data_IF_977990383532
#
_entry.id   IF_977990383532
#
_cell.length_a   1.000
_cell.length_b   1.000
_cell.length_c   1.000
_cell.angle_alpha   90.00
_cell.angle_beta   90.00
_cell.angle_gamma   90.00
#
_symmetry.space_group_name_H-M   'P 1'
#
loop_
_entity.id
_entity.type
_entity.pdbx_description
1 polymer ?
#
# COMPACT_ATOMS: atom_id res chain seq x y z
N UNK A 1 -0.14 -3.65 17.84
CA UNK A 1 -0.83 -3.83 16.50
C UNK A 1 -1.76 -4.71 15.87
N UNK A 2 -2.54 -4.12 15.23
CA UNK A 2 -4.49 -4.62 14.85
C UNK A 2 -3.72 -5.84 14.22
N UNK A 3 -2.86 -5.96 13.43
CA UNK A 3 -2.84 -7.30 12.73
C UNK A 3 -1.05 -7.49 12.88
N UNK A 4 -0.73 -8.77 13.02
CA UNK A 4 0.52 -9.15 12.92
C UNK A 4 1.15 -9.52 11.73
N UNK A 5 0.85 -8.55 10.46
CA UNK A 5 2.03 -8.62 8.82
C UNK A 5 3.08 -7.98 8.87
N UNK A 6 3.85 -8.23 8.93
CA UNK A 6 5.54 -7.48 8.43
C UNK A 6 5.66 -7.73 7.08
N UNK A 7 6.14 -6.96 6.21
CA UNK A 7 6.14 -7.29 4.64
C UNK A 7 8.28 -7.57 4.63
N UNK A 8 8.36 -8.37 3.51
CA UNK A 8 9.83 -8.76 3.49
C UNK A 8 10.00 -8.40 2.07
N UNK A 9 8.87 -7.58 1.20
CA UNK A 9 9.39 -6.77 0.10
C UNK A 9 7.99 -5.51 0.27
N UNK A 10 8.14 -4.46 -0.37
CA UNK A 10 7.10 -3.75 -0.65
C UNK A 10 7.09 -3.18 -1.98
N UNK A 11 6.00 -2.84 -2.85
CA UNK A 11 6.51 -1.95 -4.12
C UNK A 11 5.35 -0.86 -3.40
N UNK A 12 6.27 0.32 -4.14
CA UNK A 12 5.76 1.89 -3.60
C UNK A 12 4.75 1.80 -5.22
N UNK A 13 3.59 2.04 -5.78
CA UNK A 13 3.18 2.69 -7.35
C UNK A 13 3.63 4.27 -6.97
N UNK A 14 4.14 4.92 -7.93
CA UNK A 14 4.36 6.25 -7.81
C UNK A 14 3.61 6.70 -8.89
N UNK A 15 2.69 7.14 -8.86
CA UNK A 15 1.61 8.51 -10.22
C UNK A 15 2.10 9.75 -10.12
N UNK A 16 2.97 10.02 -11.53
CA UNK A 16 2.97 11.62 -11.28
C UNK A 16 3.65 12.09 -10.00
N UNK A 17 4.68 11.37 -9.72
CA UNK A 17 5.55 11.45 -8.44
C UNK A 17 7.21 12.20 -9.11
N UNK A 18 7.43 13.18 -8.47
CA UNK A 18 9.03 13.63 -8.56
C UNK A 18 9.76 12.65 -7.95
N UNK A 19 10.61 11.80 -8.84
CA UNK A 19 12.08 10.97 -8.28
C UNK A 19 12.75 11.21 -7.46
N UNK A 20 12.50 12.33 -6.80
CA UNK A 20 13.42 12.82 -5.21
C UNK A 20 12.35 12.44 -4.17
N UNK A 21 10.96 12.72 -4.40
CA UNK A 21 10.06 12.43 -3.65
C UNK A 21 9.81 10.83 -3.39
N UNK A 22 9.73 10.38 -4.40
CA UNK A 22 9.20 8.65 -4.42
C UNK A 22 11.09 7.96 -4.08
N UNK A 23 11.88 8.42 -3.69
CA UNK A 23 13.49 8.16 -3.41
C UNK A 23 13.20 8.33 -1.67
N UNK A 24 12.82 9.70 -1.49
CA UNK A 24 12.45 10.03 0.16
C UNK A 24 11.12 9.12 0.65
N UNK A 25 10.58 9.19 -0.19
CA UNK A 25 9.14 8.04 0.82
C UNK A 25 10.14 6.34 0.87
N UNK A 26 10.56 5.77 -0.03
CA UNK A 26 11.12 4.93 0.10
C UNK A 26 12.64 4.68 0.85
N UNK A 27 13.53 5.61 0.94
CA UNK A 27 13.92 5.83 2.37
C UNK A 27 13.61 5.83 3.84
N UNK A 28 12.60 6.77 4.30
CA UNK A 28 12.09 6.96 4.93
C UNK A 28 11.12 5.42 5.78
N UNK A 29 10.74 4.77 4.43
CA UNK A 29 9.67 3.19 4.64
C UNK A 29 10.63 2.68 5.37
N UNK A 30 12.24 2.17 4.70
CA UNK A 30 12.98 1.24 4.85
C UNK A 30 13.85 1.63 6.50
N UNK A 31 13.64 2.71 6.91
CA UNK A 31 13.88 3.32 8.31
C UNK A 31 12.52 2.70 8.91
N UNK A 32 11.56 2.85 8.60
CA UNK A 32 10.69 2.21 9.53
C UNK A 32 10.47 1.33 9.48
N UNK A 33 10.86 0.12 8.15
CA UNK A 33 10.67 -1.42 8.51
C UNK A 33 11.58 -1.81 9.33
N UNK A 34 12.98 -1.38 8.91
CA UNK A 34 14.11 -1.84 10.33
C UNK A 34 14.08 -1.41 11.83
N UNK A 35 13.11 -0.49 11.77
CA UNK A 35 12.74 -0.62 13.28
C UNK A 35 11.72 -1.38 13.93
N UNK A 36 10.78 -1.72 13.27
CA UNK A 36 9.74 -2.73 13.17
C UNK A 36 10.08 -3.81 13.14
N UNK A 37 11.64 -4.47 12.47
CA UNK A 37 12.45 -5.98 12.41
C UNK A 37 12.54 -6.67 11.46
N UNK A 38 11.79 -5.56 10.00
CA UNK A 38 11.52 -6.38 8.90
C UNK A 38 12.90 -6.37 7.91
N UNK A 39 13.69 -6.93 7.59
CA UNK A 39 14.44 -6.39 6.48
C UNK A 39 13.78 -6.31 4.85
N UNK A 40 12.84 -5.65 4.96
CA UNK A 40 12.27 -5.54 3.32
C UNK A 40 13.02 -4.54 2.77
N UNK A 41 12.96 -5.42 1.28
CA UNK A 41 13.55 -4.30 0.19
C UNK A 41 12.21 -3.53 -0.46
N UNK A 42 12.62 -2.12 -0.65
CA UNK A 42 11.29 -1.30 -1.12
C UNK A 42 12.15 -1.17 -2.70
N UNK A 43 10.84 -1.45 -3.38
CA UNK A 43 10.74 -1.20 -4.89
C UNK A 43 9.98 0.12 -5.34
N UNK A 44 10.48 0.85 -6.11
CA UNK A 44 9.63 2.57 -6.62
C UNK A 44 9.14 1.73 -7.93
N UNK A 45 7.65 1.98 -7.97
CA UNK A 45 6.87 1.44 -9.65
C UNK A 45 6.41 2.83 -10.06
N UNK A 46 7.16 3.31 -11.15
CA UNK A 46 5.89 4.16 -11.52
C UNK A 46 5.01 3.87 -12.24
N UNK A 47 3.74 4.58 -12.23
CA UNK A 47 2.68 4.57 -12.71
C UNK A 47 2.10 5.63 -13.66
N UNK A 48 1.44 5.11 -14.45
CA UNK A 48 0.65 6.56 -14.81
C UNK A 48 -0.36 6.68 -13.87
N UNK A 49 -0.76 8.36 -14.13
CA UNK A 49 -1.64 9.63 -13.24
C UNK A 49 -2.83 8.68 -13.11
N UNK A 50 -3.40 8.76 -14.15
CA UNK A 50 -5.02 8.45 -14.52
C UNK A 50 -5.45 7.23 -15.44
N UNK A 51 -4.54 6.39 -15.96
CA UNK A 51 -4.98 5.36 -16.60
C UNK A 51 -4.85 4.14 -16.11
N UNK A 52 -6.21 3.86 -15.39
CA UNK A 52 -6.59 3.20 -14.32
C UNK A 52 -6.64 1.71 -14.81
N UNK A 53 -6.51 1.27 -16.35
CA UNK A 53 -6.49 -0.01 -16.79
C UNK A 53 -4.77 -0.40 -17.15
N UNK A 54 -3.99 0.79 -17.26
CA UNK A 54 -2.68 0.28 -17.18
C UNK A 54 -2.15 -0.19 -15.38
N UNK A 55 -2.62 1.12 -14.91
CA UNK A 55 -1.89 0.31 -13.64
C UNK A 55 -2.52 -0.51 -13.40
N UNK A 56 -4.04 -1.39 -13.32
CA UNK A 56 -4.33 -2.61 -13.28
C UNK A 56 -3.54 -3.71 -14.06
N UNK A 57 -3.26 -3.51 -15.10
CA UNK A 57 -2.34 -4.43 -15.92
C UNK A 57 -0.88 -4.49 -14.82
N UNK A 58 -0.44 -3.36 -14.85
CA UNK A 58 1.11 -3.23 -14.12
C UNK A 58 0.84 -4.53 -12.29
N UNK A 59 -0.01 -4.04 -11.49
CA UNK A 59 -0.40 -4.54 -10.43
C UNK A 59 -0.67 -6.22 -10.33
N UNK A 60 -1.58 -6.35 -11.86
CA UNK A 60 -1.92 -7.99 -11.89
C UNK A 60 -0.29 -8.74 -12.39
N UNK A 61 0.15 -7.97 -12.58
CA UNK A 61 1.57 -8.45 -13.13
C UNK A 61 2.42 -8.49 -12.16
N UNK A 62 2.82 -7.44 -10.92
CA UNK A 62 3.50 -7.94 -9.82
C UNK A 62 2.60 -8.68 -9.01
N UNK A 63 1.68 -8.91 -9.17
CA UNK A 63 1.02 -9.52 -7.76
C UNK A 63 0.81 -10.90 -8.08
N UNK A 64 0.73 -11.57 -9.65
CA UNK A 64 0.76 -12.23 -10.25
C UNK A 64 2.16 -13.38 -10.63
N UNK A 65 3.27 -12.00 -10.36
CA UNK A 65 4.51 -12.51 -10.01
C UNK A 65 5.36 -13.10 -8.62
N UNK A 66 4.52 -12.49 -7.73
CA UNK A 66 4.97 -12.50 -6.20
C UNK A 66 3.94 -13.77 -5.85
N UNK A 67 2.72 -13.99 -6.29
CA UNK A 67 1.80 -15.25 -6.00
C UNK A 67 2.29 -16.20 -6.15
N UNK A 68 2.73 -16.13 -7.64
CA UNK A 68 3.74 -17.75 -8.06
C UNK A 68 4.92 -17.76 -7.78
N UNK A 69 5.77 -17.02 -6.77
CA UNK A 69 6.62 -17.61 -6.15
C UNK A 69 6.20 -17.98 -4.44
N UNK A 70 4.54 -18.64 -4.51
CA UNK A 70 4.14 -18.29 -3.22
C UNK A 70 4.11 -17.63 -2.15
N UNK A 71 4.43 -16.37 -2.56
CA UNK A 71 4.12 -15.22 -1.28
C UNK A 71 2.91 -14.92 -0.97
N UNK A 72 2.77 -14.30 0.26
CA UNK A 72 1.23 -13.70 0.58
C UNK A 72 1.33 -12.51 0.20
N UNK A 73 0.24 -12.25 -0.53
CA UNK A 73 0.46 -10.57 -1.29
C UNK A 73 -0.98 -9.81 -0.05
N UNK A 74 -0.21 -8.57 0.15
CA UNK A 74 -1.30 -7.62 0.84
C UNK A 74 -1.03 -6.31 -0.04
N UNK A 75 -2.70 -5.48 0.00
CA UNK A 75 -2.71 -4.21 -0.72
C UNK A 75 -2.66 -3.22 0.20
N UNK A 76 -2.60 -2.21 0.05
CA UNK A 76 -2.85 -1.16 1.01
C UNK A 76 -3.35 0.04 -0.22
N UNK A 77 -4.84 0.28 0.09
CA UNK A 77 -5.64 1.39 -0.76
C UNK A 77 -5.81 2.47 -0.05
N UNK A 78 -5.02 2.80 1.06
CA UNK A 78 -5.17 4.02 2.10
C UNK A 78 -4.59 4.85 1.32
N UNK A 79 -3.21 5.14 0.60
CA UNK A 79 -2.42 6.32 -0.39
C UNK A 79 -3.34 5.76 -1.27
N UNK A 80 -2.69 7.28 -2.14
CA UNK A 80 -2.77 7.29 -3.47
C UNK A 80 -4.18 8.10 -4.13
N UNK A 81 -4.20 8.49 -5.17
CA UNK A 81 -5.54 8.83 -5.96
C UNK A 81 -6.58 7.82 -6.46
N UNK A 82 -7.44 8.43 -6.53
CA UNK A 82 -8.96 7.54 -6.58
C UNK A 82 -8.65 6.71 -8.00
N UNK A 83 -7.79 7.24 -9.18
CA UNK A 83 -7.64 6.33 -9.81
C UNK A 83 -6.67 5.28 -10.17
N UNK A 84 -5.20 5.18 -9.20
CA UNK A 84 -4.66 4.26 -8.72
C UNK A 84 -4.89 3.90 -7.79
N UNK A 85 -5.60 3.70 -6.78
CA UNK A 85 -6.59 2.89 -6.03
C UNK A 85 -7.68 1.77 -6.51
N UNK A 86 -8.50 2.56 -7.43
CA UNK A 86 -8.66 1.72 -8.60
C UNK A 86 -8.34 0.94 -9.48
N UNK A 87 -7.66 1.01 -10.23
CA UNK A 87 -6.70 0.33 -10.69
C UNK A 87 -5.74 -0.53 -10.30
N UNK A 88 -5.26 -0.11 -9.12
CA UNK A 88 -4.59 -1.27 -7.66
C UNK A 88 -5.97 -2.10 -7.24
N UNK A 89 -7.00 -1.84 -7.16
CA UNK A 89 -8.35 -2.96 -6.59
C UNK A 89 -8.19 -4.02 -7.65
N UNK A 90 -8.89 -3.19 -9.09
CA UNK A 90 -9.20 -4.39 -10.07
C UNK A 90 -7.76 -4.88 -10.16
N UNK A 91 -6.41 -4.83 -10.52
CA UNK A 91 -5.25 -5.69 -11.21
C UNK A 91 -5.03 -6.72 -9.82
N UNK A 92 -5.21 -6.43 -8.58
CA UNK A 92 -5.41 -7.13 -7.44
C UNK A 92 -6.20 -8.19 -7.30
N UNK A 93 -7.22 -7.85 -7.45
CA UNK A 93 -8.57 -8.77 -7.85
C UNK A 93 -8.70 -9.92 -8.51
N UNK A 94 -7.97 -9.37 -9.95
CA UNK A 94 -7.89 -10.47 -11.04
C UNK A 94 -7.12 -11.50 -10.61
N UNK A 95 -5.97 -11.50 -9.51
CA UNK A 95 -5.38 -12.40 -9.50
C UNK A 95 -5.02 -13.12 -7.77
N UNK A 96 -6.00 -12.63 -7.47
CA UNK A 96 -6.76 -12.86 -5.79
C UNK A 96 -5.61 -12.58 -4.57
N UNK A 97 -5.08 -11.52 -4.40
CA UNK A 97 -4.44 -11.01 -3.24
C UNK A 97 -5.36 -11.34 -1.81
N UNK A 98 -4.33 -11.78 -0.58
CA UNK A 98 -4.59 -12.46 0.36
C UNK A 98 -5.42 -11.52 1.44
N UNK A 99 -4.87 -10.32 1.35
CA UNK A 99 -4.88 -8.70 1.96
C UNK A 99 -5.28 -8.09 0.93
N UNK A 100 -6.64 -7.28 2.01
CA UNK A 100 -6.45 -5.76 1.29
C UNK A 100 -6.89 -4.52 2.57
N UNK A 101 -5.55 -4.14 2.65
CA UNK A 101 -5.58 -3.14 3.96
C UNK A 101 -6.11 -1.73 3.67
N UNK A 102 -7.01 -1.17 4.66
CA UNK A 102 -7.46 0.49 4.64
C UNK A 102 -7.58 0.73 5.97
N UNK A 103 -7.01 2.01 5.91
CA UNK A 103 -6.84 3.05 7.36
C UNK A 103 -7.81 3.87 7.29
N UNK A 104 -8.65 3.70 7.62
CA UNK A 104 -9.89 4.90 8.27
C UNK A 104 -9.28 5.60 9.31
N UNK A 105 -9.58 7.08 8.83
CA UNK A 105 -9.44 7.99 10.07
C UNK A 105 -10.39 8.70 10.46
N UNK A 106 -11.63 8.57 11.26
CA UNK A 106 -12.31 9.27 11.17
C UNK A 106 -12.61 10.68 11.10
N UNK A 107 -11.49 11.47 11.59
CA UNK A 107 -11.44 12.62 11.08
C UNK A 107 -10.13 13.32 10.88
N UNK A 108 -10.70 14.00 9.59
CA UNK A 108 -8.63 14.98 9.30
C UNK A 108 -8.76 16.24 9.87
N UNK A 109 -9.68 16.66 11.05
CA UNK A 109 -9.23 18.05 12.01
C UNK A 109 -7.47 17.67 12.14
N UNK A 110 -7.29 16.80 12.55
CA UNK A 110 -5.69 16.63 12.97
C UNK A 110 -4.35 15.65 11.81
N UNK A 111 -5.70 16.06 10.77
CA UNK A 111 -4.64 15.37 9.12
C UNK A 111 -3.52 16.37 9.07
N UNK A 112 -3.05 17.03 9.36
CA UNK A 112 -2.21 18.14 9.50
C UNK A 112 -1.02 18.03 10.38
N UNK A 113 -1.21 17.03 11.36
CA UNK A 113 -0.31 16.79 12.23
C UNK A 113 0.40 15.59 11.70
N UNK A 114 1.87 15.80 12.59
CA UNK A 114 2.69 14.19 12.38
C UNK A 114 1.70 12.81 12.69
N UNK A 115 1.84 12.06 12.17
CA UNK A 115 1.29 10.59 12.45
C UNK A 115 1.16 10.42 13.54
N UNK A 116 2.17 10.75 14.77
CA UNK A 116 2.62 9.66 15.79
C UNK A 116 1.44 10.88 16.88
N UNK A 117 0.96 12.06 16.34
CA UNK A 117 0.14 12.91 17.06
C UNK A 117 -1.20 12.67 16.78
N UNK A 118 -1.96 11.84 15.80
CA UNK A 118 -3.38 11.33 15.56
C UNK A 118 -3.92 10.47 16.79
N UNK A 119 -4.75 10.94 17.06
CA UNK A 119 -5.27 9.87 18.72
C UNK A 119 -5.66 8.83 17.69
N UNK A 120 -5.08 7.48 18.74
CA UNK A 120 -4.77 6.16 18.37
C UNK A 120 -6.69 5.31 18.10
N UNK A 121 -7.43 6.43 19.02
CA UNK A 121 -8.80 6.26 18.90
C UNK A 121 -9.71 6.46 17.71
N UNK A 122 -8.76 7.07 17.23
CA UNK A 122 -9.75 8.19 15.37
C UNK A 122 -9.55 7.20 14.76
N UNK A 123 -8.44 6.20 14.58
CA UNK A 123 -7.94 5.17 13.45
C UNK A 123 -8.59 4.26 13.88
N UNK A 124 -8.69 3.52 12.22
CA UNK A 124 -9.28 1.69 12.46
C UNK A 124 -8.12 1.49 11.43
N UNK A 125 -7.97 0.07 11.28
CA UNK A 125 -7.37 -0.44 10.21
C UNK A 125 -8.27 -1.54 9.69
N UNK A 126 -8.94 -1.42 8.55
CA UNK A 126 -9.46 -2.30 7.98
C UNK A 126 -8.81 -3.61 7.31
N UNK A 127 -9.01 -4.89 7.26
CA UNK A 127 -8.43 -5.93 5.81
C UNK A 127 -9.69 -6.28 5.24
N UNK A 128 -9.94 -5.49 4.60
CA UNK A 128 -11.14 -5.68 3.67
C UNK A 128 -11.82 -6.78 3.01
N UNK A 129 -10.74 -7.74 2.71
CA UNK A 129 -11.04 -8.97 2.10
C UNK A 129 -11.63 -10.03 3.54
N UNK A 130 -11.20 -9.94 4.66
CA UNK A 130 -11.93 -10.42 6.10
C UNK A 130 -13.09 -9.97 6.48
N UNK A 131 -13.72 -8.81 6.34
CA UNK A 131 -14.90 -8.24 6.62
C UNK A 131 -15.84 -8.33 5.79
N UNK A 132 -15.77 -8.59 4.28
CA UNK A 132 -16.54 -9.54 3.57
C UNK A 132 -16.67 -11.05 3.01
N UNK A 133 -15.67 -11.69 3.72
CA UNK A 133 -16.01 -12.82 3.53
C UNK A 133 -16.82 -13.99 4.87
#
# INVERSE_FOLDING_TARGET
>A
RQFDYLPDKVYVLTAGCEAAQGQMARDMLIVLLKEHGSPADVELVDVPGDNIKQIGQMVNDIVGTEKGKGNIVAVDVTPGTKATVLGTIIGAGKVKVDHIFYLYIESLQNASRPYLEIPLVLQRSHDLLKEVR
#
